data_IF_793213590939
#
_entry.id   IF_793213590939
#
_cell.length_a   1.000
_cell.length_b   1.000
_cell.length_c   1.000
_cell.angle_alpha   90.00
_cell.angle_beta   90.00
_cell.angle_gamma   90.00
#
_symmetry.space_group_name_H-M   'P 1'
#
loop_
_entity.id
_entity.type
_entity.pdbx_description
1 polymer ?
#
# COMPACT_ATOMS: atom_id res chain seq x y z
N UNK A 1 -21.46 0.82 10.99
CA UNK A 1 -20.73 0.90 10.77
C UNK A 1 -19.59 -0.31 10.32
N UNK A 2 -19.35 -0.04 8.40
CA UNK A 2 -19.19 -1.15 7.93
C UNK A 2 -17.78 -1.19 8.43
N UNK A 3 -17.42 -2.11 9.22
CA UNK A 3 -15.49 -2.72 8.97
C UNK A 3 -15.61 -2.89 7.63
N UNK A 4 -14.85 -2.32 6.92
CA UNK A 4 -14.37 -3.05 5.72
C UNK A 4 -13.17 -3.84 5.73
N UNK A 5 -13.02 -5.04 5.87
CA UNK A 5 -11.99 -6.38 6.33
C UNK A 5 -11.10 -5.86 5.48
N UNK A 6 -10.07 -5.19 5.22
CA UNK A 6 -8.99 -5.66 3.99
C UNK A 6 -8.44 -7.04 4.27
N UNK A 7 -8.77 -8.20 3.02
CA UNK A 7 -8.39 -9.00 3.12
C UNK A 7 -6.93 -8.98 2.41
N UNK A 8 -5.92 -9.80 2.94
CA UNK A 8 -4.44 -9.61 2.40
C UNK A 8 -4.56 -11.20 1.75
N UNK A 9 -4.35 -11.07 0.58
CA UNK A 9 -3.70 -12.51 -0.29
C UNK A 9 -2.27 -12.69 -0.17
N UNK A 10 -1.86 -14.15 -0.31
CA UNK A 10 -0.82 -14.88 -0.68
C UNK A 10 0.63 -13.94 0.80
N UNK A 11 -0.10 -14.26 2.24
CA UNK A 11 0.58 -13.53 3.38
C UNK A 11 1.88 -13.91 3.22
N UNK A 12 2.01 -15.21 3.15
CA UNK A 12 3.37 -16.09 3.34
C UNK A 12 4.00 -15.47 2.28
N UNK A 13 4.04 -14.95 1.02
CA UNK A 13 4.81 -14.65 0.45
C UNK A 13 6.04 -13.86 0.64
N UNK A 14 7.35 -14.59 0.51
CA UNK A 14 8.52 -13.57 0.90
C UNK A 14 8.49 -12.03 -0.09
N UNK A 15 8.77 -11.18 0.57
CA UNK A 15 8.78 -9.77 -0.10
C UNK A 15 10.20 -9.34 0.22
N UNK A 16 11.10 -9.69 1.11
CA UNK A 16 12.79 -9.76 1.17
C UNK A 16 12.89 -11.31 1.42
N UNK A 17 13.48 -11.95 0.19
CA UNK A 17 13.79 -13.51 0.10
C UNK A 17 14.66 -13.53 1.41
N UNK A 18 15.84 -12.67 1.17
CA UNK A 18 17.30 -13.13 1.67
C UNK A 18 17.09 -12.44 3.24
N UNK A 19 16.25 -12.29 3.69
CA UNK A 19 16.24 -12.28 5.30
C UNK A 19 15.17 -12.78 6.04
N UNK A 20 14.30 -13.55 4.89
CA UNK A 20 13.00 -14.19 5.64
C UNK A 20 11.49 -13.35 5.16
N UNK A 21 11.46 -12.52 5.09
CA UNK A 21 10.06 -11.29 5.79
C UNK A 21 9.65 -11.92 4.75
N UNK A 22 8.39 -12.28 5.19
CA UNK A 22 6.60 -12.35 4.41
C UNK A 22 6.44 -11.00 3.99
N UNK A 23 4.76 -11.11 3.34
CA UNK A 23 4.05 -10.12 2.88
C UNK A 23 3.11 -9.90 4.12
N UNK A 24 2.86 -10.52 4.88
CA UNK A 24 1.99 -10.52 6.40
C UNK A 24 2.97 -9.68 7.29
N UNK A 25 4.04 -10.46 7.45
CA UNK A 25 5.14 -9.47 8.50
C UNK A 25 5.19 -8.03 8.37
N UNK A 26 5.37 -7.56 6.86
CA UNK A 26 5.70 -6.16 6.35
C UNK A 26 4.46 -5.48 6.43
N UNK A 27 3.27 -5.75 6.02
CA UNK A 27 1.71 -5.57 7.06
C UNK A 27 1.29 -5.07 8.05
N UNK A 28 1.98 -6.31 8.86
CA UNK A 28 2.19 -6.33 10.59
C UNK A 28 2.85 -4.59 10.83
N UNK A 29 4.23 -4.85 10.51
CA UNK A 29 4.96 -3.43 10.45
C UNK A 29 4.47 -2.08 9.67
N UNK A 30 3.92 -2.11 9.26
CA UNK A 30 3.29 -1.22 8.32
C UNK A 30 1.78 -1.18 9.09
N UNK A 31 1.05 -1.32 10.09
CA UNK A 31 0.19 -1.02 11.07
C UNK A 31 1.05 -0.62 12.61
N UNK A 32 2.09 -1.53 12.85
CA UNK A 32 2.38 -0.54 13.79
C UNK A 32 3.16 0.69 13.68
N UNK A 33 3.81 1.25 12.85
CA UNK A 33 4.15 2.14 12.62
C UNK A 33 3.06 3.15 11.66
N UNK A 34 1.92 2.79 11.42
CA UNK A 34 0.87 3.75 10.56
C UNK A 34 0.74 5.26 11.45
N UNK A 35 1.12 5.07 12.75
CA UNK A 35 0.69 6.80 13.00
C UNK A 35 1.75 7.45 13.11
N UNK A 36 2.75 7.03 12.96
CA UNK A 36 3.59 8.03 12.77
C UNK A 36 4.15 8.35 10.73
N UNK A 37 3.83 7.45 10.36
CA UNK A 37 3.81 7.70 8.91
C UNK A 37 2.93 8.58 8.44
N UNK A 38 1.51 8.54 9.22
CA UNK A 38 0.37 9.20 8.66
C UNK A 38 0.39 10.36 9.55
N UNK A 39 1.51 10.80 10.17
CA UNK A 39 1.73 12.25 11.19
C UNK A 39 2.02 13.47 9.87
N UNK A 40 3.24 12.56 9.26
CA UNK A 40 4.05 13.01 7.86
C UNK A 40 2.91 13.01 6.96
N UNK A 41 2.85 12.34 6.35
CA UNK A 41 2.32 11.73 5.06
C UNK A 41 0.70 11.90 4.48
N UNK A 42 0.06 12.27 5.73
CA UNK A 42 -1.73 12.47 5.42
C UNK A 42 -2.08 13.40 4.69
N UNK A 43 -2.92 13.60 3.74
CA UNK A 43 -3.32 14.51 2.85
C UNK A 43 -2.50 14.31 1.41
N UNK A 44 -0.88 13.70 1.29
CA UNK A 44 -0.34 13.32 0.08
C UNK A 44 -1.31 12.72 -0.86
N UNK A 45 -0.60 13.53 -2.58
CA UNK A 45 -0.67 12.87 -3.33
C UNK A 45 0.46 11.62 -3.56
N UNK A 46 0.55 10.52 -3.47
CA UNK A 46 1.30 9.02 -3.72
C UNK A 46 1.35 8.82 -5.05
N UNK A 47 2.64 8.96 -5.39
CA UNK A 47 3.66 7.47 -6.59
C UNK A 47 4.23 6.38 -5.48
N UNK A 48 3.55 5.68 -5.99
CA UNK A 48 3.97 3.96 -5.60
C UNK A 48 4.94 3.41 -6.40
N UNK A 49 5.79 2.15 -5.40
CA UNK A 49 6.38 1.55 -6.65
C UNK A 49 5.96 0.28 -5.90
N UNK A 50 5.63 -0.76 -6.56
CA UNK A 50 5.55 -2.24 -6.33
C UNK A 50 6.55 -3.63 -6.57
N UNK A 51 6.35 -4.42 -6.20
CA UNK A 51 7.36 -5.43 -5.71
C UNK A 51 6.58 -6.97 -5.61
N UNK A 52 6.00 -7.16 -6.82
CA UNK A 52 4.64 -7.75 -6.52
C UNK A 52 5.32 -9.28 -5.96
N UNK A 53 6.79 -9.53 -6.45
CA UNK A 53 6.95 -10.91 -6.56
C UNK A 53 8.05 -10.88 -5.13
N UNK A 54 8.41 -9.46 -4.93
CA UNK A 54 9.48 -9.34 -3.91
C UNK A 54 10.71 -8.02 -4.51
N UNK A 55 11.30 -7.42 -3.71
CA UNK A 55 12.53 -6.67 -3.81
C UNK A 55 13.45 -6.96 -5.17
N UNK A 56 14.16 -8.44 -5.49
CA UNK A 56 14.33 -9.22 -5.90
C UNK A 56 14.23 -9.24 -7.63
N UNK A 57 13.06 -9.11 -7.60
CA UNK A 57 12.18 -9.14 -9.11
C UNK A 57 11.36 -8.01 -9.46
N UNK A 58 10.90 -7.82 -10.77
CA UNK A 58 10.29 -6.72 -11.65
C UNK A 58 9.91 -5.95 -10.53
N UNK A 59 9.68 -4.81 -10.50
CA UNK A 59 8.83 -3.71 -10.22
C UNK A 59 8.28 -2.45 -10.93
N UNK A 60 7.41 -2.19 -10.75
CA UNK A 60 6.66 -0.98 -11.54
C UNK A 60 6.32 0.48 -11.01
N UNK A 61 6.21 1.59 -11.68
CA UNK A 61 5.47 2.65 -10.85
C UNK A 61 3.87 2.76 -10.78
N UNK A 62 3.20 2.88 -9.99
CA UNK A 62 2.42 3.39 -10.00
C UNK A 62 1.96 5.22 -9.84
N UNK A 63 1.12 5.92 -10.32
CA UNK A 63 0.72 7.17 -9.83
C UNK A 63 -0.97 7.22 -9.81
N UNK A 64 -1.43 6.82 -10.72
CA UNK A 64 -2.62 6.75 -11.37
C UNK A 64 -3.60 5.87 -10.00
N UNK A 65 -4.49 5.61 -9.21
CA UNK A 65 -5.20 4.49 -8.46
C UNK A 65 -5.76 3.97 -9.66
N UNK A 66 -5.87 2.58 -9.31
CA UNK A 66 -6.35 1.41 -10.38
C UNK A 66 -7.78 1.36 -9.77
N UNK A 67 -8.52 0.60 -11.45
CA UNK A 67 -9.59 0.63 -11.22
C UNK A 67 -10.18 -0.11 -10.34
N UNK A 68 -9.74 -1.43 -9.88
CA UNK A 68 -10.27 -1.92 -8.46
C UNK A 68 -9.47 -1.72 -7.23
N UNK A 69 -9.24 -0.07 -7.38
CA UNK A 69 -9.35 0.29 -5.75
C UNK A 69 -10.13 0.26 -4.51
N UNK A 70 -10.25 -0.51 -3.67
CA UNK A 70 -11.84 -0.36 -2.51
C UNK A 70 -12.31 0.84 -2.74
N UNK A 71 -13.60 1.04 -1.76
CA UNK A 71 -13.87 2.48 -2.48
C UNK A 71 -13.44 3.29 -0.78
N UNK A 72 -13.38 2.94 -0.15
CA UNK A 72 -12.12 3.54 1.20
C UNK A 72 -10.60 4.38 1.05
N UNK A 73 -10.79 3.87 -0.84
CA UNK A 73 -9.03 4.52 -0.71
C UNK A 73 -9.68 6.03 -1.40
N UNK A 74 -8.88 6.92 -0.48
CA UNK A 74 -9.37 8.55 -1.00
C UNK A 74 -8.47 8.86 -2.33
N UNK A 75 -8.92 9.50 -3.62
CA UNK A 75 -7.91 9.93 -4.17
C UNK A 75 -8.51 11.36 -4.70
N UNK A 76 -7.62 11.85 -5.77
CA UNK A 76 -8.02 13.30 -6.65
C UNK A 76 -7.12 13.29 -7.37
N UNK A 77 -7.56 14.17 -8.55
CA UNK A 77 -7.36 14.63 -10.08
C UNK A 77 -6.56 15.96 -9.36
N UNK A 78 -4.61 15.37 -10.79
CA UNK A 78 -3.96 16.70 -10.66
C UNK A 78 -3.64 17.09 -11.62
N UNK A 79 -3.81 17.65 -12.40
CA UNK A 79 -3.45 17.76 -13.97
C UNK A 79 -4.12 16.29 -14.52
N UNK A 80 -3.47 15.65 -14.96
CA UNK A 80 -4.27 14.55 -16.18
C UNK A 80 -4.24 13.50 -15.43
N UNK A 81 -3.80 13.21 -14.02
CA UNK A 81 -3.02 12.06 -13.37
C UNK A 81 -4.31 11.94 -11.74
N UNK A 82 -5.38 10.76 -11.87
CA UNK A 82 -5.89 10.95 -10.63
C UNK A 82 -5.18 9.98 -9.31
N UNK A 83 -4.70 10.25 -8.14
CA UNK A 83 -3.79 10.24 -7.93
C UNK A 83 -4.34 9.51 -6.22
N UNK A 84 -3.70 8.59 -5.67
CA UNK A 84 -4.01 8.38 -4.22
C UNK A 84 -3.41 8.93 -3.48
N UNK A 85 -4.47 9.31 -2.51
CA UNK A 85 -4.14 10.45 -1.48
C UNK A 85 -4.20 9.68 -0.08
N UNK A 86 -3.34 9.93 0.55
CA UNK A 86 -2.89 8.73 1.89
C UNK A 86 -3.30 9.75 2.69
N UNK A 87 -4.53 8.81 3.74
CA UNK A 87 -5.32 9.57 4.47
C UNK A 87 -5.97 8.91 5.84
N UNK A 88 -5.46 7.70 5.87
CA UNK A 88 -5.84 6.54 6.49
C UNK A 88 -4.75 5.19 6.77
N UNK A 89 -4.85 4.62 8.14
CA UNK A 89 -4.10 3.56 8.04
C UNK A 89 -4.58 2.22 7.04
N UNK A 90 -5.77 1.80 6.32
CA UNK A 90 -6.41 1.33 5.50
C UNK A 90 -5.91 2.01 4.52
N UNK A 91 -5.68 2.86 3.87
CA UNK A 91 -5.23 2.71 2.37
C UNK A 91 -3.80 2.53 2.85
N UNK A 92 -3.06 2.67 3.95
CA UNK A 92 -1.16 2.19 3.92
C UNK A 92 -1.24 0.67 3.58
N UNK A 93 -2.25 -0.18 4.35
CA UNK A 93 -1.75 -1.35 5.02
C UNK A 93 -2.87 -1.61 2.48
N UNK A 94 -3.26 -1.40 2.71
CA UNK A 94 -3.90 -1.63 1.51
C UNK A 94 -2.95 -1.30 0.18
N UNK A 95 -1.96 -0.38 0.25
CA UNK A 95 -0.88 -0.70 -1.08
C UNK A 95 0.14 -1.47 -0.36
N UNK A 96 0.44 -1.98 1.17
CA UNK A 96 1.29 -2.97 1.45
C UNK A 96 0.77 -4.10 1.21
N UNK A 97 -0.53 -4.48 0.86
CA UNK A 97 -1.03 -5.66 0.44
C UNK A 97 -0.82 -5.60 -0.82
N UNK A 98 -0.50 -4.71 -1.85
CA UNK A 98 -0.06 -4.71 -3.06
C UNK A 98 1.25 -4.83 -3.08
N UNK A 99 2.33 -5.16 -2.25
CA UNK A 99 3.54 -5.04 -2.52
C UNK A 99 4.20 -3.38 -2.39
N UNK A 100 3.32 -2.62 -2.32
CA UNK A 100 3.65 -1.23 -2.52
C UNK A 100 5.01 -1.29 -1.03
N UNK A 101 6.63 -0.75 -1.85
CA UNK A 101 7.39 -1.19 -0.79
C UNK A 101 8.82 0.57 -1.04
#
# INVERSE_FOLDING_TARGET
>A
MNKSRLQISNPDKLLFPDVGITKLEYIEKLYELSGYILKYTKGRALTTIHYPDGVSEKSYYQKNIPSHAPDFVSHKLIGDIDYIIMDSAETLLWLGNMAAL
#
